data_IF_516288892764
#
_entry.id   IF_516288892764
#
_cell.length_a   1.000
_cell.length_b   1.000
_cell.length_c   1.000
_cell.angle_alpha   90.00
_cell.angle_beta   90.00
_cell.angle_gamma   90.00
#
_symmetry.space_group_name_H-M   'P 1'
#
loop_
_entity.id
_entity.type
_entity.pdbx_description
1 polymer ?
#
# COMPACT_ATOMS: atom_id res chain seq x y z
N UNK A 1 -43.29 -2.07 -8.76
CA UNK A 1 -42.58 -1.67 -7.89
C UNK A 1 -41.42 -1.76 -7.99
N UNK A 2 -40.85 -0.78 -7.06
CA UNK A 2 -39.23 0.17 -7.35
C UNK A 2 -38.29 -1.49 -6.34
N UNK A 3 -37.67 -2.15 -6.90
CA UNK A 3 -36.80 -3.14 -6.13
C UNK A 3 -36.23 -2.69 -4.84
N UNK A 4 -35.75 -3.83 -4.13
CA UNK A 4 -35.13 -3.50 -2.68
C UNK A 4 -33.97 -2.93 -3.02
N UNK A 5 -33.13 -3.02 -3.69
CA UNK A 5 -31.76 -2.33 -4.41
C UNK A 5 -31.82 -1.06 -5.11
N UNK A 6 -32.92 -0.59 -5.51
CA UNK A 6 -33.14 0.62 -6.14
C UNK A 6 -33.82 1.79 -4.58
N UNK A 7 -34.36 1.19 -3.71
CA UNK A 7 -34.35 1.81 -2.55
C UNK A 7 -33.69 2.04 -1.63
N UNK A 8 -32.87 0.75 -1.78
CA UNK A 8 -31.56 1.22 -0.64
C UNK A 8 -30.35 2.13 -1.29
N UNK A 9 -30.07 2.29 -3.04
CA UNK A 9 -29.30 3.18 -3.38
C UNK A 9 -29.82 4.04 -3.36
N UNK A 10 -30.86 4.86 -3.41
CA UNK A 10 -31.85 6.24 -3.15
C UNK A 10 -31.52 6.74 -1.88
N UNK A 11 -31.31 5.66 -0.53
CA UNK A 11 -31.27 6.20 0.52
C UNK A 11 -29.86 6.31 0.55
N UNK A 12 -29.04 5.63 0.00
CA UNK A 12 -27.17 5.81 0.44
C UNK A 12 -26.89 7.02 -0.41
N UNK A 13 -27.57 7.09 -1.33
CA UNK A 13 -27.18 8.53 -2.45
C UNK A 13 -27.75 9.98 -1.03
N UNK A 14 -28.41 9.83 0.01
CA UNK A 14 -29.07 10.60 0.58
C UNK A 14 -27.86 10.98 1.65
N UNK A 15 -27.26 9.96 2.50
CA UNK A 15 -26.58 10.12 3.63
C UNK A 15 -25.18 9.62 3.35
N UNK A 16 -24.65 9.13 1.69
CA UNK A 16 -23.20 9.19 1.79
C UNK A 16 -22.42 9.27 1.13
N UNK A 17 -21.49 10.24 1.39
CA UNK A 17 -20.68 10.80 -0.13
C UNK A 17 -19.48 9.45 -0.01
N UNK A 18 -20.04 9.67 -1.35
CA UNK A 18 -19.41 8.31 -2.22
C UNK A 18 -17.67 8.88 -3.07
N UNK A 19 -17.16 8.53 -2.95
CA UNK A 19 -15.54 8.45 -3.53
C UNK A 19 -15.73 7.61 -4.63
N UNK A 20 -16.14 6.87 -4.87
CA UNK A 20 -16.41 5.52 -6.01
C UNK A 20 -17.55 5.09 -6.03
N UNK A 21 -18.59 4.89 -6.87
CA UNK A 21 -19.77 4.25 -7.10
C UNK A 21 -19.56 3.30 -8.60
N UNK A 22 -19.68 2.12 -8.40
CA UNK A 22 -19.90 1.35 -9.83
C UNK A 22 -21.48 0.38 -9.56
N UNK A 23 -21.62 0.10 -10.73
CA UNK A 23 -23.09 -0.41 -10.82
C UNK A 23 -23.99 -1.18 -10.31
N UNK A 24 -24.79 -0.14 -9.00
CA UNK A 24 -26.08 -0.19 -8.33
C UNK A 24 -26.50 -1.09 -7.82
N UNK A 25 -25.39 -2.61 -7.58
CA UNK A 25 -25.61 -3.88 -6.51
C UNK A 25 -25.38 -3.59 -5.48
N UNK A 26 -26.44 -4.28 -4.54
CA UNK A 26 -26.84 -4.61 -3.43
C UNK A 26 -26.58 -5.81 -2.68
N UNK A 27 -25.53 -6.18 -1.87
CA UNK A 27 -25.15 -7.45 -1.75
C UNK A 27 -25.62 -7.72 -0.26
N UNK A 28 -26.42 -8.66 -0.42
CA UNK A 28 -26.45 -8.93 0.91
C UNK A 28 -26.30 -10.73 1.81
N UNK A 29 -25.68 -11.26 0.70
CA UNK A 29 -25.11 -12.95 1.32
C UNK A 29 -24.30 -13.21 0.48
N UNK A 30 -23.04 -13.98 0.48
CA UNK A 30 -22.42 -14.91 -0.17
C UNK A 30 -21.45 -15.96 -0.01
N UNK A 31 -21.14 -16.79 -0.55
CA UNK A 31 -20.12 -18.28 0.23
C UNK A 31 -19.60 -18.48 -0.93
N UNK A 32 -18.25 -18.72 -0.75
CA UNK A 32 -17.17 -18.74 -1.94
C UNK A 32 -16.79 -18.09 -3.13
N UNK A 33 -17.01 -18.35 -3.94
CA UNK A 33 -17.18 -17.38 -5.39
C UNK A 33 -18.78 -16.89 -5.78
N UNK A 34 -19.80 -16.94 -4.94
CA UNK A 34 -21.38 -17.02 -4.98
C UNK A 34 -21.48 -15.58 -4.44
N UNK A 35 -22.39 -14.85 -4.61
CA UNK A 35 -23.10 -13.82 -3.57
C UNK A 35 -24.68 -13.79 -3.90
N UNK A 36 -25.09 -13.15 -3.15
CA UNK A 36 -26.98 -13.10 -3.65
C UNK A 36 -27.20 -11.46 -3.67
N UNK A 37 -28.20 -10.42 -3.99
CA UNK A 37 -28.21 -8.98 -3.65
C UNK A 37 -29.29 -8.98 -3.43
N UNK A 38 -29.88 -7.90 -3.09
CA UNK A 38 -31.39 -7.80 -1.87
C UNK A 38 -32.15 -8.17 -2.77
N UNK A 39 -32.94 -8.25 -4.33
CA UNK A 39 -33.64 -8.86 -5.04
C UNK A 39 -33.54 -10.32 -5.02
N UNK A 40 -32.75 -10.76 -4.63
CA UNK A 40 -32.46 -12.51 -4.23
C UNK A 40 -32.12 -12.95 -5.90
N UNK A 41 -31.02 -12.39 -6.84
CA UNK A 41 -30.96 -12.28 -7.80
C UNK A 41 -29.09 -13.34 -7.00
N UNK A 42 -29.07 -14.53 -8.22
CA UNK A 42 -27.34 -14.63 -8.02
C UNK A 42 -26.89 -14.47 -8.81
N UNK A 43 -25.33 -14.15 -8.49
CA UNK A 43 -23.91 -14.16 -8.76
C UNK A 43 -23.31 -15.06 -8.75
N UNK A 44 -21.58 -15.05 -10.01
CA UNK A 44 -20.54 -15.15 -9.50
C UNK A 44 -19.52 -14.05 -9.56
N UNK A 45 -19.27 -14.15 -8.34
CA UNK A 45 -17.99 -12.97 -7.83
C UNK A 45 -16.53 -13.33 -9.40
N UNK A 46 -15.99 -12.61 -10.35
CA UNK A 46 -15.07 -12.82 -11.04
C UNK A 46 -14.08 -11.44 -10.71
N UNK A 47 -14.73 -10.48 -9.54
CA UNK A 47 -13.93 -9.59 -9.21
C UNK A 47 -12.73 -9.46 -7.70
N UNK A 48 -13.85 -10.62 -7.17
CA UNK A 48 -13.23 -10.42 -5.66
C UNK A 48 -13.19 -9.38 -5.03
N UNK A 49 -14.48 -8.30 -5.37
CA UNK A 49 -14.51 -7.30 -4.52
C UNK A 49 -13.20 -6.07 -4.60
N UNK A 50 -12.74 -6.00 -5.62
CA UNK A 50 -11.34 -5.37 -6.13
C UNK A 50 -10.44 -6.29 -5.46
N UNK A 51 -10.25 -7.12 -5.73
CA UNK A 51 -9.43 -8.75 -5.01
C UNK A 51 -9.46 -8.31 -3.38
N UNK A 52 -10.34 -7.96 -2.91
CA UNK A 52 -10.52 -8.26 -1.37
C UNK A 52 -10.57 -9.93 -0.75
N UNK A 53 -11.62 -10.30 -1.35
CA UNK A 53 -12.12 -11.39 -0.92
C UNK A 53 -11.55 -12.68 -1.87
N UNK A 54 -10.07 -12.61 -1.47
CA UNK A 54 -9.07 -13.83 -1.82
C UNK A 54 -9.35 -15.24 -1.52
N UNK A 55 -10.39 -15.25 -0.72
CA UNK A 55 -10.81 -16.76 0.26
C UNK A 55 -12.12 -17.18 -0.57
N UNK A 56 -12.75 -15.96 -1.11
CA UNK A 56 -14.19 -15.95 -1.21
C UNK A 56 -14.98 -15.61 -0.25
N UNK A 57 -16.33 -15.35 -0.50
CA UNK A 57 -17.30 -14.61 0.64
C UNK A 57 -17.09 -16.15 2.05
N UNK A 58 -17.23 -15.54 3.34
CA UNK A 58 -17.81 -16.37 4.47
C UNK A 58 -16.64 -17.16 4.47
N UNK A 59 -15.28 -17.36 4.27
CA UNK A 59 -13.90 -18.06 4.35
C UNK A 59 -14.33 -19.00 6.19
N UNK A 60 -14.62 -20.02 6.14
CA UNK A 60 -15.04 -21.04 7.93
C UNK A 60 -13.81 -20.31 9.08
N UNK A 61 -12.79 -20.99 8.60
CA UNK A 61 -11.56 -20.91 9.40
C UNK A 61 -11.44 -19.26 9.70
N UNK A 62 -11.78 -18.33 9.01
CA UNK A 62 -11.46 -16.52 8.67
C UNK A 62 -12.32 -16.31 9.97
N UNK A 63 -14.15 -16.61 9.77
CA UNK A 63 -15.02 -16.40 11.21
C UNK A 63 -14.58 -17.09 11.97
N UNK A 64 -14.41 -17.95 12.17
CA UNK A 64 -13.58 -18.47 13.58
C UNK A 64 -13.06 -18.12 13.98
N UNK A 65 -12.08 -17.79 13.72
CA UNK A 65 -10.52 -17.51 14.42
C UNK A 65 -11.15 -15.50 14.76
N UNK A 66 -11.88 -14.95 13.94
CA UNK A 66 -12.60 -13.75 14.34
C UNK A 66 -13.46 -13.84 15.98
N UNK A 67 -14.06 -14.70 15.18
CA UNK A 67 -15.05 -15.06 16.64
C UNK A 67 -14.00 -15.44 17.98
N UNK A 68 -13.82 -16.10 17.65
CA UNK A 68 -12.96 -16.81 18.88
C UNK A 68 -11.92 -15.54 19.82
N UNK A 69 -11.21 -14.98 18.63
CA UNK A 69 -10.95 -13.47 19.40
C UNK A 69 -11.58 -12.68 20.01
N UNK A 70 -12.91 -12.07 19.35
CA UNK A 70 -13.92 -11.17 20.03
C UNK A 70 -14.33 -12.05 21.06
N UNK A 71 -14.59 -13.31 21.42
CA UNK A 71 -15.15 -13.91 22.54
C UNK A 71 -14.17 -14.18 24.04
N UNK A 72 -12.77 -13.95 23.39
CA UNK A 72 -11.65 -13.57 25.06
C UNK A 72 -12.11 -12.49 25.30
N UNK A 73 -12.21 -11.40 24.92
CA UNK A 73 -12.94 -9.90 25.68
C UNK A 73 -11.19 -9.33 25.15
N UNK A 74 -10.01 -9.63 24.56
CA UNK A 74 -8.97 -8.93 24.57
C UNK A 74 -8.73 -8.60 23.28
N UNK A 75 -8.65 -7.40 22.85
CA UNK A 75 -8.21 -6.63 21.63
C UNK A 75 -7.59 -4.88 22.39
N UNK A 76 -6.53 -4.84 21.21
CA UNK A 76 -5.81 -3.77 21.45
C UNK A 76 -6.00 -2.91 19.98
N UNK A 77 -5.56 -1.53 20.42
CA UNK A 77 -4.95 -0.85 19.35
C UNK A 77 -3.85 -1.25 18.63
N UNK A 78 -3.62 -1.16 17.39
CA UNK A 78 -2.86 -1.92 16.71
C UNK A 78 -1.65 -0.43 16.56
N UNK A 79 -1.65 0.09 17.57
CA UNK A 79 -0.60 1.57 18.27
C UNK A 79 -0.36 1.00 19.36
N UNK A 80 -1.06 0.28 19.82
CA UNK A 80 -1.81 -0.11 21.63
C UNK A 80 -0.42 0.28 22.75
N UNK A 81 -0.46 0.76 24.05
CA UNK A 81 0.50 0.76 25.22
C UNK A 81 0.62 -0.30 25.94
N UNK A 82 -0.62 -1.17 25.28
CA UNK A 82 -0.61 -2.90 25.96
C UNK A 82 -0.79 -3.68 24.89
N UNK A 83 0.31 -4.85 24.71
CA UNK A 83 0.33 -5.88 23.85
C UNK A 83 -0.98 -6.61 24.24
N UNK A 84 -1.51 -7.28 23.26
CA UNK A 84 -1.87 -8.77 23.80
C UNK A 84 -2.09 -9.90 22.66
N UNK A 85 -2.02 -11.00 24.05
CA UNK A 85 -2.07 -12.37 23.46
C UNK A 85 -2.78 -13.57 23.48
N UNK A 86 -3.63 -13.99 22.52
CA UNK A 86 -4.61 -15.43 23.01
C UNK A 86 -4.58 -16.63 22.34
N UNK A 87 -5.46 -17.68 22.58
CA UNK A 87 -5.02 -18.71 21.66
C UNK A 87 -6.68 -19.14 20.87
N UNK A 88 -6.27 -19.44 19.59
CA UNK A 88 -7.50 -20.58 19.76
C UNK A 88 -7.90 -21.67 20.26
N UNK A 89 -9.06 -22.37 19.87
CA UNK A 89 -9.80 -23.19 20.45
C UNK A 89 -8.80 -24.51 20.06
N UNK A 90 -8.08 -24.87 18.88
CA UNK A 90 -6.86 -25.75 18.76
C UNK A 90 -5.48 -25.12 18.92
N UNK A 91 -5.43 -23.86 19.37
CA UNK A 91 -3.75 -23.73 20.50
C UNK A 91 -3.11 -22.89 19.52
N UNK A 92 -3.59 -22.27 18.22
CA UNK A 92 -3.04 -21.20 17.45
C UNK A 92 -2.84 -19.76 18.29
N UNK A 93 -1.25 -19.15 18.47
CA UNK A 93 -1.42 -18.08 18.45
C UNK A 93 -1.90 -17.17 17.92
N UNK A 94 -3.16 -16.07 18.52
CA UNK A 94 -3.48 -14.41 17.90
C UNK A 94 -2.61 -13.55 18.56
N UNK A 95 -2.10 -13.50 18.10
CA UNK A 95 -0.77 -11.88 18.37
C UNK A 95 -0.34 -10.94 17.49
N UNK A 96 -0.12 -9.85 17.74
CA UNK A 96 0.66 -9.41 16.41
C UNK A 96 2.04 -9.50 16.37
N UNK A 97 2.75 -10.10 17.10
CA UNK A 97 4.14 -10.60 16.68
C UNK A 97 3.92 -12.25 16.35
N UNK A 98 3.17 -12.69 16.07
CA UNK A 98 2.85 -14.17 15.62
C UNK A 98 2.50 -13.65 14.02
N UNK A 99 1.96 -12.96 13.73
CA UNK A 99 1.06 -12.37 12.78
C UNK A 99 2.62 -11.21 11.80
N UNK A 100 3.23 -10.65 12.42
CA UNK A 100 4.61 -10.22 12.31
C UNK A 100 5.72 -11.19 11.94
N UNK A 101 5.38 -12.49 12.52
CA UNK A 101 6.45 -13.22 11.81
C UNK A 101 6.32 -14.32 10.85
N UNK A 102 4.95 -13.96 10.64
CA UNK A 102 4.41 -15.02 9.50
C UNK A 102 4.54 -14.30 8.14
N UNK A 103 4.55 -12.82 8.45
CA UNK A 103 4.71 -11.49 7.46
C UNK A 103 6.32 -11.76 6.95
N UNK A 104 6.86 -11.86 7.62
CA UNK A 104 8.58 -11.79 7.45
C UNK A 104 8.89 -12.84 6.96
N UNK A 105 8.70 -14.05 7.25
CA UNK A 105 8.55 -15.70 6.42
C UNK A 105 7.88 -15.37 5.02
N UNK A 106 6.91 -15.01 5.42
CA UNK A 106 6.21 -14.70 3.24
C UNK A 106 7.35 -14.01 2.80
N UNK A 107 7.80 -12.87 3.50
CA UNK A 107 8.56 -11.87 2.63
C UNK A 107 9.76 -11.91 2.12
N UNK A 108 10.55 -12.99 2.98
CA UNK A 108 11.87 -13.47 3.01
C UNK A 108 12.11 -14.52 1.49
N UNK A 109 10.89 -15.00 1.29
CA UNK A 109 10.81 -16.08 -0.46
C UNK A 109 11.11 -14.65 -1.47
N UNK A 110 11.29 -13.46 -1.18
CA UNK A 110 11.26 -12.78 -2.61
C UNK A 110 12.16 -11.94 -2.43
N UNK A 111 12.35 -11.53 -1.04
CA UNK A 111 13.02 -10.07 -0.56
C UNK A 111 13.68 -10.25 0.82
N UNK A 112 14.92 -11.47 1.12
CA UNK A 112 15.28 -11.57 2.39
C UNK A 112 16.68 -10.86 2.95
N UNK A 113 16.22 -9.93 2.91
CA UNK A 113 17.00 -8.65 4.12
C UNK A 113 16.98 -8.85 5.62
N UNK A 114 17.99 -8.95 6.00
CA UNK A 114 17.98 -9.20 7.84
C UNK A 114 17.69 -7.81 8.40
N UNK A 115 17.06 -8.18 9.38
CA UNK A 115 16.43 -7.48 10.17
C UNK A 115 14.74 -6.69 10.20
N UNK A 116 13.94 -7.33 9.57
CA UNK A 116 13.10 -7.23 9.07
C UNK A 116 11.98 -6.73 10.31
N UNK A 117 11.01 -5.75 9.93
CA UNK A 117 10.24 -5.03 11.17
C UNK A 117 8.63 -5.12 10.50
N UNK A 118 7.80 -5.68 10.80
CA UNK A 118 5.98 -5.20 10.54
C UNK A 118 5.78 -3.88 11.02
N UNK A 119 5.05 -3.09 10.53
CA UNK A 119 3.96 -1.96 10.81
C UNK A 119 2.58 -2.51 10.11
N UNK A 120 1.96 -2.34 11.22
CA UNK A 120 0.30 -2.34 10.54
C UNK A 120 -0.42 -0.99 10.38
N UNK A 121 -0.75 -1.20 9.39
CA UNK A 121 -1.79 -0.69 8.72
C UNK A 121 -3.16 -0.66 8.37
N UNK A 122 -4.16 0.11 9.06
CA UNK A 122 -5.67 -0.35 8.36
C UNK A 122 -5.74 -0.42 6.98
N UNK A 123 -5.38 0.58 6.22
CA UNK A 123 -5.43 0.47 4.91
C UNK A 123 -4.07 0.62 3.82
N UNK A 124 -4.32 -0.10 2.34
CA UNK A 124 -3.32 0.26 1.43
C UNK A 124 -2.53 1.44 1.69
N UNK A 125 -3.43 2.63 1.46
CA UNK A 125 -3.04 4.28 1.51
C UNK A 125 -2.52 4.45 2.64
N UNK A 126 -2.39 4.13 4.10
CA UNK A 126 -2.24 4.66 5.06
C UNK A 126 -0.58 3.81 5.42
N UNK A 127 -0.49 2.59 4.75
CA UNK A 127 0.15 1.47 4.51
C UNK A 127 1.31 2.91 3.74
N UNK A 128 1.21 2.99 2.41
CA UNK A 128 1.80 3.90 1.71
C UNK A 128 2.57 5.00 2.09
N UNK A 129 1.75 5.66 2.58
CA UNK A 129 2.03 6.78 3.53
C UNK A 129 3.14 6.86 4.71
N UNK A 130 2.83 5.98 5.08
CA UNK A 130 3.83 5.20 6.62
C UNK A 130 5.32 4.83 5.97
N UNK A 131 5.34 4.11 4.59
CA UNK A 131 6.35 3.95 3.98
C UNK A 131 6.60 5.14 3.87
N UNK A 132 5.86 6.08 3.11
CA UNK A 132 7.09 7.50 2.38
C UNK A 132 7.84 8.29 3.88
N UNK A 133 7.07 7.92 4.92
CA UNK A 133 7.27 8.52 6.31
C UNK A 133 8.88 8.01 6.55
N UNK A 134 8.87 6.71 6.47
CA UNK A 134 9.79 6.44 7.05
C UNK A 134 11.21 6.99 6.07
N UNK A 135 10.86 6.40 4.97
CA UNK A 135 11.56 6.38 3.73
C UNK A 135 12.29 7.63 4.25
N UNK A 136 11.83 8.97 4.07
CA UNK A 136 11.86 10.35 4.37
C UNK A 136 12.47 10.51 6.26
N UNK A 137 12.31 9.56 6.90
CA UNK A 137 13.17 10.17 8.32
C UNK A 137 14.59 8.86 8.11
N UNK A 138 14.37 7.86 7.41
CA UNK A 138 15.60 6.96 7.68
C UNK A 138 16.26 7.84 6.75
N UNK A 139 16.42 8.57 5.29
CA UNK A 139 17.45 9.67 4.83
C UNK A 139 18.05 10.47 5.35
N UNK A 140 17.32 11.29 6.33
CA UNK A 140 17.54 12.02 7.24
C UNK A 140 18.61 11.25 8.29
N UNK A 141 18.61 10.45 8.72
CA UNK A 141 19.13 9.72 9.79
C UNK A 141 20.67 9.62 9.20
N UNK A 142 20.34 8.69 7.85
CA UNK A 142 22.03 8.27 7.22
C UNK A 142 22.48 9.63 7.15
N UNK A 143 22.07 10.49 6.61
CA UNK A 143 22.56 11.79 6.52
C UNK A 143 24.35 12.09 8.09
N UNK A 144 23.81 11.71 8.90
CA UNK A 144 24.42 11.53 10.28
C UNK A 144 23.90 13.13 11.19
N UNK A 145 22.87 14.14 10.25
CA UNK A 145 22.10 14.89 10.87
C UNK A 145 21.60 15.00 11.92
N UNK A 146 20.30 14.08 11.95
CA UNK A 146 18.78 14.15 12.70
C UNK A 146 18.76 13.13 13.71
N UNK A 147 19.27 12.89 14.85
CA UNK A 147 18.87 11.73 16.00
C UNK A 147 17.27 12.34 16.40
N UNK A 148 16.52 11.54 17.16
CA UNK A 148 14.89 11.68 17.89
C UNK A 148 14.85 12.54 18.42
N UNK A 149 16.23 12.87 19.25
CA UNK A 149 16.12 14.34 20.22
C UNK A 149 16.51 15.25 18.96
N UNK A 150 17.18 15.80 18.53
CA UNK A 150 17.18 17.10 17.21
C UNK A 150 15.69 17.22 16.51
N UNK A 151 15.26 15.88 16.23
CA UNK A 151 13.83 16.26 15.43
C UNK A 151 13.21 16.54 16.46
N UNK A 152 13.06 15.62 18.02
CA UNK A 152 11.98 16.64 18.56
C UNK A 152 11.84 18.00 19.22
N UNK A 153 13.12 18.99 19.01
CA UNK A 153 13.57 19.89 19.43
C UNK A 153 13.13 20.98 18.19
N UNK A 154 13.11 20.61 17.29
CA UNK A 154 12.44 21.38 16.03
C UNK A 154 11.19 21.74 16.15
N UNK A 155 10.20 21.12 17.05
CA UNK A 155 8.79 20.91 17.36
C UNK A 155 8.25 21.42 18.55
N UNK A 156 9.31 20.95 19.45
CA UNK A 156 8.70 21.28 20.69
C UNK A 156 8.25 22.49 21.76
N UNK A 157 8.83 23.63 20.65
CA UNK A 157 9.05 25.04 20.95
C UNK A 157 7.96 26.07 20.27
N UNK A 158 6.74 25.54 19.35
CA UNK A 158 6.21 26.02 18.48
C UNK A 158 4.63 25.44 18.38
N UNK A 159 3.95 27.30 18.59
CA UNK A 159 2.89 26.94 18.34
C UNK A 159 2.27 26.59 17.07
N UNK A 160 3.14 26.66 16.42
CA UNK A 160 2.29 26.61 14.45
C UNK A 160 3.52 26.17 13.53
N UNK A 161 2.94 25.34 13.33
CA UNK A 161 3.60 24.46 12.11
C UNK A 161 3.81 25.20 10.30
N UNK A 162 4.50 25.13 9.84
CA UNK A 162 4.79 25.87 8.33
C UNK A 162 5.58 24.92 7.70
N UNK A 163 5.24 24.23 6.77
CA UNK A 163 6.01 22.83 6.16
C UNK A 163 7.20 23.40 5.44
N UNK A 164 6.65 25.14 4.68
CA UNK A 164 7.76 25.27 3.79
C UNK A 164 9.22 26.00 4.65
N UNK A 165 8.46 26.28 5.51
CA UNK A 165 9.65 26.55 6.20
C UNK A 165 10.75 25.08 7.27
N UNK A 166 10.45 24.48 7.05
CA UNK A 166 11.11 23.28 7.37
C UNK A 166 11.86 22.50 6.22
N UNK A 167 12.69 22.58 5.46
CA UNK A 167 13.23 22.43 4.22
C UNK A 167 13.84 21.18 4.74
N UNK A 168 14.41 20.19 5.81
CA UNK A 168 14.76 18.89 6.11
C UNK A 168 13.59 17.69 5.22
N UNK A 169 11.86 18.21 5.65
CA UNK A 169 10.88 17.45 5.70
C UNK A 169 10.40 17.08 4.29
N UNK A 170 10.76 18.10 3.17
CA UNK A 170 11.39 17.86 1.42
C UNK A 170 11.51 16.65 1.23
N UNK A 171 10.73 15.95 0.08
CA UNK A 171 11.65 14.44 -0.43
C UNK A 171 10.96 14.45 -1.56
N UNK A 172 11.25 13.89 -2.42
CA UNK A 172 10.54 13.10 -3.65
C UNK A 172 10.35 11.75 -3.94
N UNK A 173 9.77 11.54 -4.18
CA UNK A 173 9.42 10.02 -4.48
C UNK A 173 9.46 9.79 -6.31
N UNK A 174 9.40 8.30 -6.26
CA UNK A 174 9.23 7.87 -7.73
C UNK A 174 7.63 6.87 -7.52
N UNK A 175 7.27 7.13 -8.95
CA UNK A 175 6.15 5.67 -8.98
C UNK A 175 6.21 5.65 -10.62
N UNK A 176 5.75 4.45 -10.70
CA UNK A 176 4.70 4.63 -12.19
C UNK A 176 3.63 5.28 -13.03
N UNK A 177 3.48 6.01 -14.10
CA UNK A 177 2.54 6.33 -14.78
C UNK A 177 1.02 5.18 -14.43
N UNK A 178 -0.04 5.20 -14.36
CA UNK A 178 -1.18 4.39 -14.88
C UNK A 178 -1.26 3.96 -13.04
N UNK A 179 -0.19 4.04 -12.29
CA UNK A 179 -0.15 2.97 -10.97
C UNK A 179 -1.69 3.67 -9.88
N UNK A 180 -2.02 2.54 -9.25
CA UNK A 180 -2.83 3.34 -8.07
C UNK A 180 -2.31 2.97 -6.65
N UNK A 181 -2.08 3.76 -5.99
CA UNK A 181 -1.23 3.27 -4.45
C UNK A 181 -2.05 3.70 -3.01
N UNK A 182 -3.34 4.42 -3.99
CA UNK A 182 -4.73 4.80 -2.51
C UNK A 182 -5.14 6.33 -2.98
N UNK A 183 -5.95 6.97 -2.12
CA UNK A 183 -6.67 8.01 -2.60
C UNK A 183 -6.57 8.89 -1.46
N UNK A 184 -5.44 8.94 -0.46
CA UNK A 184 -5.27 9.66 0.46
C UNK A 184 -3.77 9.55 1.06
N UNK A 185 -3.21 10.92 1.26
CA UNK A 185 -1.78 11.27 1.50
C UNK A 185 -0.82 11.39 0.77
N UNK A 186 -0.12 10.81 0.60
CA UNK A 186 1.05 11.07 -0.63
C UNK A 186 0.92 9.28 -1.34
N UNK A 187 -0.28 8.30 -0.84
CA UNK A 187 -0.73 7.48 -1.33
C UNK A 187 -1.27 7.73 -2.67
N UNK A 188 -1.82 9.00 -2.38
CA UNK A 188 -2.85 10.20 -3.70
C UNK A 188 -1.59 10.53 -4.78
N UNK A 189 -0.96 11.11 -4.26
CA UNK A 189 0.13 11.89 -5.10
C UNK A 189 1.08 10.53 -5.95
N UNK A 190 1.04 9.35 -5.23
CA UNK A 190 1.54 7.73 -6.18
C UNK A 190 0.50 7.69 -7.11
N UNK A 191 -0.81 7.45 -6.92
CA UNK A 191 -1.95 7.15 -8.25
C UNK A 191 -1.69 7.90 -9.04
N UNK A 192 -2.18 7.73 -10.56
CA UNK A 192 -1.97 7.99 -11.65
C UNK A 192 -2.95 7.16 -12.53
N UNK A 193 -4.03 6.52 -12.03
CA UNK A 193 -4.82 5.50 -12.54
C UNK A 193 -5.89 6.01 -13.49
N UNK A 194 -6.30 7.25 -12.97
CA UNK A 194 -7.15 8.06 -13.29
C UNK A 194 -7.59 9.41 -13.27
N UNK A 195 -8.48 10.57 -14.32
CA UNK A 195 -7.74 11.97 -13.82
C UNK A 195 -8.49 12.51 -12.91
N UNK A 196 -9.39 12.14 -12.15
CA UNK A 196 -10.22 12.49 -10.89
C UNK A 196 -9.19 12.24 -9.74
N UNK A 197 -8.05 11.13 -10.02
CA UNK A 197 -7.03 11.08 -9.04
C UNK A 197 -5.79 12.36 -9.05
N UNK A 198 -6.58 13.24 -9.96
CA UNK A 198 -5.34 14.40 -9.74
C UNK A 198 -5.73 15.55 -9.16
N UNK A 199 -7.07 15.89 -8.64
CA UNK A 199 -7.53 17.03 -8.14
C UNK A 199 -7.37 16.88 -6.62
N UNK A 200 -7.09 17.72 -5.80
CA UNK A 200 -7.00 18.09 -4.84
C UNK A 200 -5.80 17.82 -3.64
N UNK A 201 -4.32 17.69 -4.51
CA UNK A 201 -3.25 16.79 -3.95
C UNK A 201 -2.61 18.11 -2.53
N UNK A 202 -3.02 17.64 -1.67
CA UNK A 202 -1.73 18.17 -0.39
C UNK A 202 -0.73 17.39 0.38
N UNK A 203 0.34 17.79 0.19
CA UNK A 203 1.60 17.09 0.22
C UNK A 203 2.58 18.09 0.25
N UNK A 204 3.82 17.77 1.00
CA UNK A 204 5.70 18.62 0.60
C UNK A 204 6.11 18.22 0.13
N UNK A 205 5.50 16.70 -0.88
CA UNK A 205 6.77 15.45 -1.41
C UNK A 205 6.09 15.93 -3.18
N UNK A 206 7.40 15.63 -4.39
CA UNK A 206 7.36 16.03 -5.43
C UNK A 206 7.23 14.30 -5.31
N UNK A 207 6.46 14.17 -6.88
CA UNK A 207 6.62 12.88 -7.20
C UNK A 207 7.08 12.77 -8.81
N UNK A 208 7.71 12.07 -8.97
CA UNK A 208 8.59 11.11 -10.41
C UNK A 208 7.67 10.03 -11.32
N UNK A 209 6.68 10.28 -12.32
CA UNK A 209 6.14 9.34 -13.04
C UNK A 209 6.73 8.85 -13.89
N UNK A 210 7.57 7.48 -13.58
CA UNK A 210 8.02 6.55 -15.03
C UNK A 210 6.97 6.02 -15.22
N UNK A 211 7.74 5.40 -17.09
CA UNK A 211 6.78 4.93 -18.07
C UNK A 211 6.91 3.25 -17.19
N UNK A 212 6.11 2.04 -17.06
CA UNK A 212 6.29 0.93 -16.98
C UNK A 212 7.08 0.08 -18.29
N UNK A 213 8.44 -0.55 -18.10
CA UNK A 213 8.92 -1.08 -19.24
C UNK A 213 8.36 -2.23 -19.37
N UNK A 214 8.11 -2.31 -21.01
CA UNK A 214 7.37 -3.33 -21.91
C UNK A 214 8.94 -3.90 -22.56
N UNK A 215 8.16 -4.51 -23.53
CA UNK A 215 9.13 -5.80 -24.16
C UNK A 215 9.88 -4.65 -25.57
N UNK A 216 9.24 -3.67 -25.44
CA UNK A 216 10.36 -2.56 -26.90
C UNK A 216 10.34 -1.80 -26.13
N UNK A 217 10.75 -1.76 -24.71
CA UNK A 217 11.49 -0.61 -24.22
C UNK A 217 12.78 -1.01 -24.32
N UNK A 218 13.15 0.53 -24.78
CA UNK A 218 14.96 0.29 -24.97
C UNK A 218 15.53 0.96 -23.49
N UNK A 219 16.01 -0.21 -22.47
CA UNK A 219 16.49 0.17 -21.45
C UNK A 219 17.93 0.96 -20.97
N UNK A 220 18.28 1.42 -22.54
CA UNK A 220 19.49 2.38 -22.07
C UNK A 220 18.91 3.39 -22.18
N UNK A 221 18.10 3.67 -22.98
CA UNK A 221 17.76 5.16 -23.04
C UNK A 221 16.97 5.29 -21.99
N UNK A 222 16.24 4.63 -21.98
CA UNK A 222 15.14 4.45 -20.76
C UNK A 222 15.58 5.29 -19.12
N UNK A 223 16.44 4.52 -19.03
CA UNK A 223 17.90 4.30 -17.70
C UNK A 223 18.23 5.95 -17.46
N UNK A 224 18.70 6.21 -19.26
CA UNK A 224 19.17 7.66 -19.24
C UNK A 224 18.15 9.03 -18.58
N UNK A 225 17.23 8.54 -19.29
CA UNK A 225 15.79 9.43 -19.09
C UNK A 225 15.65 9.44 -17.68
N UNK A 226 15.11 8.38 -16.87
CA UNK A 226 14.99 8.08 -15.63
C UNK A 226 16.16 8.95 -14.90
N UNK A 227 17.60 9.12 -15.30
CA UNK A 227 18.24 9.54 -14.63
C UNK A 227 18.40 10.98 -14.69
N UNK A 228 17.79 11.62 -15.76
CA UNK A 228 17.43 13.36 -15.99
C UNK A 228 16.48 13.36 -15.66
N UNK A 229 15.50 12.87 -15.25
CA UNK A 229 14.25 13.09 -14.30
C UNK A 229 14.39 13.24 -12.92
N UNK A 230 15.36 12.53 -12.36
CA UNK A 230 15.98 12.46 -10.94
C UNK A 230 17.02 13.56 -10.83
N UNK A 231 17.96 13.87 -11.28
CA UNK A 231 18.73 14.70 -11.21
C UNK A 231 18.13 15.99 -11.66
N UNK A 232 17.79 16.55 -12.78
CA UNK A 232 17.42 18.02 -13.05
C UNK A 232 15.84 18.68 -12.36
N UNK A 233 15.31 17.54 -12.03
CA UNK A 233 13.98 18.07 -11.64
C UNK A 233 13.55 17.50 -10.18
N UNK A 234 13.72 16.35 -9.82
CA UNK A 234 13.35 15.53 -8.77
C UNK A 234 14.16 16.25 -7.43
N UNK A 235 16.02 16.07 -7.97
CA UNK A 235 16.58 16.64 -6.99
C UNK A 235 16.71 17.94 -6.91
N UNK A 236 16.22 18.84 -7.69
CA UNK A 236 15.99 20.56 -7.73
C UNK A 236 14.61 20.74 -6.65
N UNK A 237 14.04 19.66 -6.78
CA UNK A 237 12.92 19.98 -5.11
C UNK A 237 13.41 19.29 -3.83
N UNK A 238 14.05 18.15 -4.03
CA UNK A 238 14.02 17.76 -2.83
C UNK A 238 15.01 16.11 -2.80
N UNK A 239 15.84 15.55 -2.53
CA UNK A 239 16.29 14.24 -2.19
C UNK A 239 14.69 13.35 -2.54
N UNK A 240 15.14 12.34 -3.49
CA UNK A 240 14.38 11.58 -4.24
C UNK A 240 14.65 9.97 -3.01
N UNK A 241 13.89 9.63 -1.81
CA UNK A 241 14.07 9.09 -0.71
C UNK A 241 13.26 7.00 -1.28
N UNK A 242 13.09 7.05 -1.73
CA UNK A 242 12.05 6.00 -2.52
C UNK A 242 11.30 5.92 -3.95
N UNK A 243 11.51 4.54 -4.34
CA UNK A 243 10.67 4.14 -5.14
C UNK A 243 9.34 3.46 -5.50
N UNK A 244 8.18 3.54 -5.08
CA UNK A 244 7.13 2.86 -5.10
C UNK A 244 6.77 2.71 -6.29
N UNK A 245 6.38 1.12 -6.57
CA UNK A 245 5.78 0.32 -7.33
C UNK A 245 4.58 -1.10 -7.45
N UNK A 246 3.90 -1.46 -8.15
CA UNK A 246 3.44 -2.74 -8.42
C UNK A 246 3.96 -3.60 -9.55
N UNK A 247 4.70 -4.74 -9.13
CA UNK A 247 4.56 -5.68 -9.83
C UNK A 247 4.13 -5.88 -11.00
N UNK A 248 2.75 -5.73 -10.69
CA UNK A 248 1.31 -6.20 -12.13
C UNK A 248 0.78 -4.68 -11.27
N UNK A 249 0.78 -3.62 -12.42
CA UNK A 249 -0.64 -2.71 -12.06
C UNK A 249 -2.40 -3.13 -12.07
N UNK A 250 -2.69 -2.86 -11.16
CA UNK A 250 -3.98 -3.42 -11.16
C UNK A 250 -5.03 -2.50 -11.15
N UNK A 251 -5.65 -1.37 -10.72
CA UNK A 251 -5.97 -0.25 -11.49
C UNK A 251 -5.75 0.22 -12.80
N UNK A 252 -4.67 0.54 -12.96
CA UNK A 252 -4.25 1.22 -14.07
C UNK A 252 -5.01 0.10 -15.01
N UNK A 253 -5.11 -0.97 -15.14
CA UNK A 253 -5.53 -1.85 -16.67
C UNK A 253 -4.94 -3.01 -16.29
N UNK A 254 -4.37 -4.07 -15.17
CA UNK A 254 -3.91 -4.80 -15.24
C UNK A 254 -2.68 -5.03 -16.48
N UNK A 255 -2.24 -4.15 -16.12
CA UNK A 255 -0.95 -3.82 -16.98
C UNK A 255 0.65 -4.72 -15.96
N UNK A 256 1.31 -5.54 -17.23
CA UNK A 256 1.90 -6.73 -17.16
C UNK A 256 3.48 -6.39 -17.24
N UNK A 257 4.47 -5.72 -16.92
CA UNK A 257 5.93 -5.35 -16.96
C UNK A 257 6.40 -6.41 -17.68
N UNK A 258 7.62 -5.63 -18.55
CA UNK A 258 8.71 -6.34 -18.84
C UNK A 258 9.72 -7.28 -17.36
N UNK A 259 9.72 -8.20 -17.06
CA UNK A 259 10.05 -8.67 -16.21
C UNK A 259 11.68 -8.23 -16.14
N UNK A 260 12.36 -8.68 -17.18
CA UNK A 260 14.16 -8.24 -16.87
C UNK A 260 13.94 -6.67 -17.07
N UNK A 261 13.18 -6.06 -17.77
CA UNK A 261 13.16 -4.40 -17.91
C UNK A 261 13.24 -3.90 -16.51
N UNK A 262 12.11 -4.11 -16.11
CA UNK A 262 11.50 -3.82 -14.48
C UNK A 262 12.82 -4.20 -13.70
N UNK A 263 13.36 -5.36 -13.57
CA UNK A 263 14.34 -6.34 -12.48
C UNK A 263 15.83 -5.46 -12.91
N UNK A 264 16.23 -4.80 -14.26
CA UNK A 264 16.95 -3.84 -14.29
C UNK A 264 16.84 -2.33 -14.23
N UNK A 265 15.89 -1.60 -14.06
CA UNK A 265 15.27 -0.61 -13.22
C UNK A 265 15.48 -0.42 -12.10
N UNK A 266 15.15 -1.82 -11.11
CA UNK A 266 15.01 -2.38 -9.48
C UNK A 266 16.59 -1.96 -9.34
N UNK A 267 17.36 -2.42 -9.91
CA UNK A 267 18.57 -2.95 -9.79
C UNK A 267 19.60 -1.53 -9.61
N UNK A 268 19.43 -0.95 -11.00
CA UNK A 268 19.81 0.57 -11.05
C UNK A 268 19.22 1.85 -10.58
N UNK A 269 18.31 1.51 -10.11
CA UNK A 269 17.61 2.72 -8.79
C UNK A 269 18.43 2.30 -7.50
N UNK A 270 18.39 1.49 -6.75
CA UNK A 270 19.21 0.57 -5.98
C UNK A 270 20.51 0.94 -5.97
N UNK A 271 21.45 0.59 -6.79
CA UNK A 271 22.85 0.61 -7.26
C UNK A 271 22.99 1.84 -7.18
N UNK A 272 22.64 2.63 -7.76
CA UNK A 272 22.95 4.59 -8.00
C UNK A 272 22.13 5.09 -6.82
N UNK A 273 21.02 5.43 -6.61
CA UNK A 273 20.12 6.27 -5.43
C UNK A 273 19.81 5.33 -4.17
N UNK A 274 20.60 4.04 -3.92
CA UNK A 274 20.24 3.69 -2.26
C UNK A 274 18.57 3.65 -2.15
N UNK A 275 17.85 3.48 -2.95
CA UNK A 275 16.51 3.35 -2.91
C UNK A 275 15.66 2.50 -2.23
N UNK A 276 14.60 3.10 -1.29
CA UNK A 276 14.33 1.49 -1.00
C UNK A 276 12.81 1.26 -1.36
N UNK A 277 13.03 0.05 -2.08
CA UNK A 277 11.85 -0.24 -2.83
C UNK A 277 10.71 -1.21 -1.95
N UNK A 278 9.74 -0.53 -2.71
CA UNK A 278 8.29 -0.71 -1.79
C UNK A 278 6.96 -1.39 -3.28
N UNK A 279 7.63 -2.80 -3.17
CA UNK A 279 6.10 -3.75 -4.06
C UNK A 279 5.08 -3.58 -3.65
N UNK A 280 3.92 -2.94 -4.35
CA UNK A 280 2.71 -3.09 -3.83
C UNK A 280 1.92 -4.58 -4.28
N UNK A 281 1.08 -5.29 -3.96
CA UNK A 281 0.62 -6.20 -4.39
C UNK A 281 -0.29 -5.97 -5.22
N UNK A 282 0.05 -7.32 -6.28
CA UNK A 282 -1.22 -7.55 -7.32
C UNK A 282 -1.90 -8.53 -6.65
N UNK A 283 -3.14 -8.60 -6.15
CA UNK A 283 -3.99 -10.00 -5.81
C UNK A 283 -4.14 -11.02 -6.95
N UNK A 284 -3.19 -11.80 -6.87
CA UNK A 284 -3.37 -13.02 -7.97
C UNK A 284 -3.52 -14.35 -7.18
N UNK A 285 -4.50 -15.41 -7.66
CA UNK A 285 -4.98 -16.11 -7.45
C UNK A 285 -4.08 -17.56 -6.67
N UNK A 286 -3.91 -18.36 -5.88
CA UNK A 286 -3.35 -19.47 -5.71
C UNK A 286 -3.15 -20.27 -6.48
N UNK A 287 -2.18 -20.89 -7.13
CA UNK A 287 -1.42 -21.70 -7.98
C UNK A 287 0.00 -22.39 -7.56
N UNK A 288 0.35 -23.72 -7.58
CA UNK A 288 1.92 -23.75 -7.71
C UNK A 288 2.55 -23.47 -8.01
N UNK A 289 2.97 -22.01 -8.45
CA UNK A 289 4.02 -21.84 -9.49
C UNK A 289 3.80 -20.31 -9.26
N UNK A 290 3.28 -19.44 -8.32
CA UNK A 290 3.38 -18.28 -8.41
C UNK A 290 3.31 -17.67 -7.06
N UNK A 291 4.64 -17.10 -6.77
CA UNK A 291 4.95 -16.24 -5.22
C UNK A 291 4.52 -15.08 -4.97
N UNK A 292 3.78 -14.88 -4.18
CA UNK A 292 3.20 -13.74 -3.06
C UNK A 292 3.81 -12.97 -2.74
N UNK A 293 3.91 -12.01 -2.98
CA UNK A 293 5.12 -10.73 -2.27
C UNK A 293 3.73 -9.94 -1.20
N UNK A 294 4.06 -10.30 -0.15
CA UNK A 294 2.88 -9.36 1.31
C UNK A 294 3.70 -7.79 1.44
N UNK A 295 2.39 -6.75 1.19
CA UNK A 295 3.25 -5.86 1.83
C UNK A 295 2.90 -5.53 2.88
N UNK A 296 4.00 -5.78 3.61
CA UNK A 296 4.30 -5.07 4.85
C UNK A 296 5.63 -3.89 4.64
N UNK A 297 5.47 -3.42 5.35
CA UNK A 297 6.59 -2.11 5.27
C UNK A 297 7.90 -2.96 5.22
N UNK A 298 8.07 -3.34 4.97
CA UNK A 298 10.05 -3.81 5.37
C UNK A 298 11.15 -2.81 4.92
N UNK A 299 11.18 -1.71 6.38
CA UNK A 299 12.37 -1.04 6.13
C UNK A 299 13.46 -1.92 6.78
N UNK A 300 14.47 -1.82 6.24
CA UNK A 300 15.90 -2.60 6.78
C UNK A 300 16.64 -1.36 6.83
N UNK A 301 16.80 -1.33 8.25
CA UNK A 301 18.26 -0.21 8.76
C UNK A 301 19.00 -0.78 7.74
N UNK A 302 20.23 0.15 7.50
CA UNK A 302 21.17 0.12 7.42
C UNK A 302 21.80 0.69 8.99
N UNK A 303 22.60 -0.73 9.69
CA UNK A 303 23.39 -0.12 10.96
C UNK A 303 24.16 0.99 10.63
#
# INVERSE_FOLDING_TARGET
>A
MSSKTEKYIKREEEFIFTTTLDDGLVLRTGNGVHFVDLDDREYIDATSQISLLDLGYKPKEVVRFITEQMQSGVHSCISADWAFVNKTSDGIEISRAALAEKLIKISDRVMPYPNKRVIFEVSGATAVNAAARIAAITNLRQKGKWNTQKLGELFLHRNIFIPSHHDPFRFSLLGFKNAFHGRHGEAKLLTDSRAVHYWGPSSSCAVGRLDLPTGDTNMGFYLNDVACLIEERLSNYAPVVAFFFEPIQGEGGINIPDAEGLRQLVDYLRSSWGFILLPMKFNRVWGERVRCLPVNILASSPI
#
